data_IF_135248839968
#
_entry.id   IF_135248839968
#
_cell.length_a   1.000
_cell.length_b   1.000
_cell.length_c   1.000
_cell.angle_alpha   90.00
_cell.angle_beta   90.00
_cell.angle_gamma   90.00
#
_symmetry.space_group_name_H-M   'P 1'
#
loop_
_entity.id
_entity.type
_entity.pdbx_description
1 polymer ?
#
# COMPACT_ATOMS: atom_id res chain seq x y z
N UNK A 1 -10.16 -4.56 15.13
CA UNK A 1 -10.12 -3.27 13.63
C UNK A 1 -8.45 -3.78 13.61
N UNK A 2 -8.02 -3.46 12.60
CA UNK A 2 -6.52 -3.61 12.14
C UNK A 2 -6.15 -2.14 11.43
N UNK A 3 -5.02 -2.37 11.65
CA UNK A 3 -4.65 -1.47 11.14
C UNK A 3 -3.76 -1.34 9.78
N UNK A 4 -3.62 -0.46 8.95
CA UNK A 4 -3.29 -0.79 7.61
C UNK A 4 -2.22 0.48 7.53
N UNK A 5 -1.21 0.39 7.48
CA UNK A 5 0.24 1.65 7.67
C UNK A 5 0.36 1.98 5.81
N UNK A 6 1.10 3.07 5.64
CA UNK A 6 1.63 3.00 4.39
C UNK A 6 3.05 3.90 4.16
N UNK A 7 3.92 2.90 3.66
CA UNK A 7 5.20 3.45 3.53
C UNK A 7 5.43 4.02 1.79
N UNK A 8 4.93 4.93 1.57
CA UNK A 8 5.33 5.34 0.39
C UNK A 8 6.92 5.47 -0.52
N UNK A 9 7.58 5.01 0.07
CA UNK A 9 8.94 4.70 -0.12
C UNK A 9 9.31 6.04 -1.32
N UNK A 10 8.82 7.01 -0.62
CA UNK A 10 9.75 8.68 -1.46
C UNK A 10 8.46 9.37 -2.29
N UNK A 11 7.15 8.70 -2.50
CA UNK A 11 6.42 9.47 -2.41
C UNK A 11 5.76 10.24 -1.57
N UNK A 12 4.33 11.07 -1.96
CA UNK A 12 3.22 11.17 -1.02
C UNK A 12 3.12 10.35 -0.06
N UNK A 13 2.64 10.97 1.11
CA UNK A 13 2.41 10.48 2.45
C UNK A 13 1.03 10.27 2.89
N UNK A 14 0.61 8.69 3.00
CA UNK A 14 -0.99 8.48 3.35
C UNK A 14 -1.29 8.29 4.74
N UNK A 15 -2.82 8.85 5.15
CA UNK A 15 -2.95 8.18 6.30
C UNK A 15 -3.14 7.06 6.74
N UNK A 16 -2.72 6.42 7.48
CA UNK A 16 -3.05 5.07 7.94
C UNK A 16 -4.97 4.71 7.78
N UNK A 17 -4.75 3.61 7.28
CA UNK A 17 -6.43 3.00 7.51
C UNK A 17 -6.88 2.30 8.59
N UNK A 18 -8.22 2.39 9.16
CA UNK A 18 -8.70 1.30 9.91
C UNK A 18 -9.58 0.47 9.32
N UNK A 19 -9.28 -0.78 9.12
CA UNK A 19 -10.41 -1.73 8.66
C UNK A 19 -10.58 -2.80 9.80
N UNK A 20 -12.41 -3.35 9.15
CA UNK A 20 -13.17 -4.28 10.07
C UNK A 20 -11.76 -5.50 9.83
N UNK A 21 -12.23 -6.34 11.08
CA UNK A 21 -11.73 -8.01 10.87
C UNK A 21 -12.76 -8.24 9.90
N UNK A 22 -11.78 -9.38 8.71
CA UNK A 22 -12.28 -9.93 7.53
C UNK A 22 -12.55 -9.06 6.84
N UNK A 23 -13.18 -7.93 6.60
CA UNK A 23 -13.39 -6.52 5.65
C UNK A 23 -12.15 -6.94 4.69
N UNK A 24 -12.50 -6.23 3.51
CA UNK A 24 -11.95 -5.99 2.43
C UNK A 24 -11.34 -4.56 3.05
N UNK A 25 -10.06 -4.11 2.24
CA UNK A 25 -9.43 -3.13 2.71
C UNK A 25 -9.77 -2.31 1.29
N UNK A 26 -10.53 -1.16 1.22
CA UNK A 26 -10.73 -0.24 0.12
C UNK A 26 -9.03 0.02 -0.20
N UNK A 27 -9.03 0.19 -1.45
CA UNK A 27 -7.99 1.04 -2.45
C UNK A 27 -7.83 2.36 -1.96
N UNK A 28 -6.90 2.85 -1.40
CA UNK A 28 -6.36 4.32 -1.27
C UNK A 28 -6.24 4.97 -2.48
N UNK A 29 -5.82 6.03 -2.96
CA UNK A 29 -5.44 7.06 -3.68
C UNK A 29 -4.32 6.42 -4.17
N UNK A 30 -3.86 6.74 -4.83
CA UNK A 30 -2.39 6.20 -4.70
C UNK A 30 -1.19 7.66 -5.13
N UNK A 31 -0.34 7.13 -3.80
CA UNK A 31 0.74 8.51 -3.40
C UNK A 31 1.29 8.88 -5.20
N UNK A 32 1.61 9.77 -4.89
CA UNK A 32 2.52 10.77 -6.00
C UNK A 32 3.98 10.70 -5.84
N UNK A 33 4.22 10.26 -6.75
CA UNK A 33 6.24 10.79 -7.13
C UNK A 33 6.34 10.93 -8.35
N UNK A 34 7.09 12.31 -8.31
CA UNK A 34 7.30 13.06 -9.20
C UNK A 34 8.74 12.32 -10.67
N UNK A 35 7.92 11.67 -11.21
CA UNK A 35 9.52 11.51 -12.61
C UNK A 35 9.30 9.45 -11.89
N UNK A 36 8.03 9.43 -11.33
CA UNK A 36 7.60 7.37 -11.40
C UNK A 36 6.24 7.27 -11.51
N UNK A 37 6.01 6.27 -11.99
CA UNK A 37 4.66 5.47 -12.07
C UNK A 37 4.59 4.53 -10.78
N UNK A 38 3.27 5.07 -9.85
CA UNK A 38 3.17 3.84 -8.90
C UNK A 38 2.35 2.40 -9.62
N UNK A 39 3.29 1.51 -9.07
CA UNK A 39 3.20 0.09 -9.73
C UNK A 39 2.53 -0.84 -8.88
N UNK A 40 2.10 -0.39 -7.84
CA UNK A 40 1.42 -1.26 -6.99
C UNK A 40 1.69 -1.31 -5.42
N UNK A 41 1.20 -1.57 -4.32
CA UNK A 41 1.34 -1.79 -2.93
C UNK A 41 2.02 -3.17 -2.46
N UNK A 42 2.66 -3.50 -1.90
CA UNK A 42 3.27 -4.85 -1.81
C UNK A 42 3.86 -4.84 0.15
N UNK A 43 3.48 -6.16 0.36
CA UNK A 43 3.00 -6.75 2.08
C UNK A 43 4.87 -6.84 2.32
N UNK A 44 5.43 -6.54 1.49
CA UNK A 44 7.36 -6.58 1.81
C UNK A 44 7.48 -5.32 1.77
N UNK A 45 8.95 -4.76 2.74
CA UNK A 45 9.41 -4.03 1.67
C UNK A 45 10.77 -4.40 0.94
N UNK A 46 10.98 -5.63 0.80
CA UNK A 46 11.25 -6.03 -0.31
C UNK A 46 10.60 -5.45 -1.66
N UNK A 47 9.51 -5.91 -1.75
CA UNK A 47 8.42 -5.86 -2.96
C UNK A 47 8.33 -6.94 -3.80
N UNK A 48 8.55 -8.07 -2.87
CA UNK A 48 8.69 -9.34 -3.48
C UNK A 48 6.64 -9.80 -3.68
N UNK A 49 6.17 -9.04 -2.58
CA UNK A 49 4.80 -9.85 -2.13
C UNK A 49 3.76 -8.65 -2.15
N UNK A 50 3.08 -8.96 -3.65
CA UNK A 50 2.18 -7.97 -4.00
C UNK A 50 0.87 -7.93 -3.26
N UNK A 51 0.73 -7.14 -2.66
CA UNK A 51 -0.60 -7.00 -1.69
C UNK A 51 -2.18 -6.61 -2.52
N UNK A 52 -3.61 -7.51 -2.50
CA UNK A 52 -4.33 -7.70 -3.32
C UNK A 52 -5.22 -7.10 -2.33
N UNK A 53 -5.33 -6.23 -2.90
CA UNK A 53 -6.90 -5.05 -1.62
C UNK A 53 -8.29 -5.78 -1.83
N UNK A 54 -8.27 -7.37 -2.92
CA UNK A 54 -9.31 -7.90 -2.71
C UNK A 54 -9.18 -9.38 -1.26
N UNK A 55 -8.33 -9.48 -1.01
CA UNK A 55 -8.22 -9.95 -0.12
C UNK A 55 -8.55 -9.37 1.11
N UNK A 56 -8.71 -10.23 2.13
CA UNK A 56 -9.55 -9.86 3.74
C UNK A 56 -7.92 -9.33 4.55
N UNK A 57 -8.12 -8.50 5.07
CA UNK A 57 -7.08 -8.18 5.97
C UNK A 57 -7.30 -9.18 7.13
N UNK A 58 -6.24 -9.81 7.68
CA UNK A 58 -6.25 -10.51 8.62
C UNK A 58 -5.55 -9.95 9.83
N UNK A 59 -5.01 -9.25 9.74
CA UNK A 59 -3.57 -8.52 10.87
C UNK A 59 -3.41 -6.81 10.50
N UNK A 60 -2.67 -6.26 11.44
CA UNK A 60 -1.99 -5.03 10.98
C UNK A 60 -0.79 -5.37 9.55
N UNK A 61 -1.13 -4.27 9.22
CA UNK A 61 -0.07 -4.64 7.85
C UNK A 61 0.29 -3.17 7.47
N UNK A 62 1.83 -3.04 6.97
CA UNK A 62 2.31 -2.32 6.38
C UNK A 62 2.78 -2.18 4.83
N UNK A 63 1.83 -1.58 4.26
CA UNK A 63 2.20 -1.50 2.37
C UNK A 63 3.21 -0.87 1.82
N UNK A 64 3.95 -1.15 0.85
CA UNK A 64 5.25 -0.86 0.55
C UNK A 64 4.85 -0.31 -1.16
N UNK A 65 5.02 0.70 -1.53
CA UNK A 65 4.68 1.30 -2.65
C UNK A 65 6.18 1.42 -3.40
N UNK A 66 5.66 0.41 -4.66
CA UNK A 66 6.61 0.24 -5.61
C UNK A 66 6.05 1.48 -6.59
N UNK A 67 7.58 1.83 -7.04
CA UNK A 67 7.58 2.87 -8.16
C UNK A 67 8.60 2.13 -9.25
N UNK A 68 7.80 2.41 -10.70
CA UNK A 68 8.85 2.43 -11.99
C UNK A 68 9.27 3.89 -12.41
N UNK A 69 10.46 4.14 -12.54
CA UNK A 69 11.10 5.28 -13.57
C UNK A 69 10.04 5.59 -14.59
N UNK A 70 10.04 6.79 -15.03
CA UNK A 70 9.47 7.21 -16.19
C UNK A 70 10.83 7.70 -16.87
N UNK A 71 11.35 6.65 -17.49
CA UNK A 71 12.81 6.88 -18.40
C UNK A 71 12.16 6.81 -19.73
#
# INVERSE_FOLDING_TARGET
MYTVSFESNGGSSLQPLSVGHGTALVEPEAPIFEGYTFGGWYADSELTEPYLFSAAVKGNVTLYAKWTTNV
#
